data_IF_305190945798
#
_entry.id   IF_305190945798
#
_cell.length_a   1.000
_cell.length_b   1.000
_cell.length_c   1.000
_cell.angle_alpha   90.00
_cell.angle_beta   90.00
_cell.angle_gamma   90.00
#
_symmetry.space_group_name_H-M   'P 1'
#
loop_
_entity.id
_entity.type
_entity.pdbx_description
1 polymer ?
#
# COMPACT_ATOMS: atom_id res chain seq x y z
N UNK A 1 -21.26 -15.64 42.14
CA UNK A 1 -19.65 -16.37 42.19
C UNK A 1 -19.27 -16.93 41.18
N UNK A 2 -20.78 -17.97 40.73
CA UNK A 2 -20.31 -19.45 39.69
C UNK A 2 -20.21 -18.83 38.37
N UNK A 3 -21.10 -17.40 37.77
CA UNK A 3 -20.81 -16.84 36.43
C UNK A 3 -20.03 -16.09 36.50
N UNK A 4 -19.27 -15.42 37.76
CA UNK A 4 -17.72 -14.95 37.77
C UNK A 4 -17.02 -15.55 37.94
N UNK A 5 -16.91 -16.66 37.74
CA UNK A 5 -15.27 -17.34 37.73
C UNK A 5 -15.63 -18.39 35.91
N UNK A 6 -16.76 -18.82 35.65
CA UNK A 6 -16.95 -18.89 34.07
C UNK A 6 -17.07 -17.98 33.37
N UNK A 7 -17.07 -16.48 33.31
CA UNK A 7 -16.38 -15.34 32.15
C UNK A 7 -15.00 -15.39 32.34
N UNK A 8 -14.46 -15.19 33.37
CA UNK A 8 -12.83 -15.33 33.41
C UNK A 8 -12.30 -16.15 33.01
N UNK A 9 -12.61 -17.77 33.27
CA UNK A 9 -12.40 -18.82 32.34
C UNK A 9 -12.89 -19.08 30.69
N UNK A 10 -13.26 -18.02 30.56
CA UNK A 10 -14.06 -17.90 29.18
C UNK A 10 -12.88 -17.20 28.34
N UNK A 11 -12.42 -15.49 29.11
CA UNK A 11 -11.43 -14.66 28.63
C UNK A 11 -10.32 -14.90 28.90
N UNK A 12 -9.80 -16.11 29.68
CA UNK A 12 -8.55 -16.67 29.63
C UNK A 12 -8.50 -17.56 28.19
N UNK A 13 -9.38 -18.37 28.22
CA UNK A 13 -8.87 -19.10 27.14
C UNK A 13 -8.87 -18.92 25.41
N UNK A 14 -10.30 -17.83 25.44
CA UNK A 14 -10.17 -16.55 24.06
C UNK A 14 -8.31 -15.96 24.48
N UNK A 15 -8.04 -15.74 25.65
CA UNK A 15 -6.37 -14.94 25.40
C UNK A 15 -5.49 -15.95 24.89
N UNK A 16 -5.22 -17.04 25.29
CA UNK A 16 -4.54 -18.27 25.30
C UNK A 16 -4.84 -19.06 23.73
N UNK A 17 -5.77 -18.70 23.22
CA UNK A 17 -5.96 -18.95 21.62
C UNK A 17 -5.94 -17.84 20.80
N UNK A 18 -5.70 -16.65 21.30
CA UNK A 18 -4.97 -15.31 20.89
C UNK A 18 -3.54 -15.48 20.64
N UNK A 19 -3.05 -15.98 21.78
CA UNK A 19 -1.60 -16.33 22.52
C UNK A 19 -0.79 -17.21 21.12
N UNK A 20 -1.95 -18.04 21.17
CA UNK A 20 -1.45 -19.42 20.12
C UNK A 20 -1.21 -19.19 18.69
N UNK A 21 -2.30 -18.16 18.20
CA UNK A 21 -2.93 -18.07 16.84
C UNK A 21 -1.85 -17.33 16.24
N UNK A 22 -1.44 -15.91 17.34
CA UNK A 22 -0.33 -14.68 17.41
C UNK A 22 0.91 -15.81 17.21
N UNK A 23 1.18 -17.20 17.50
CA UNK A 23 2.29 -17.56 17.59
C UNK A 23 2.93 -18.37 16.56
N UNK A 24 1.38 -19.02 15.74
CA UNK A 24 1.04 -19.72 14.41
C UNK A 24 1.20 -18.90 13.18
N UNK A 25 1.00 -17.42 12.94
CA UNK A 25 1.13 -16.30 12.43
C UNK A 25 2.73 -15.71 12.08
N UNK A 26 3.57 -15.70 13.47
CA UNK A 26 4.41 -15.69 13.78
C UNK A 26 5.41 -16.85 13.11
N UNK A 27 4.97 -18.00 13.10
CA UNK A 27 5.70 -19.01 12.49
C UNK A 27 6.19 -19.45 11.09
N UNK A 28 4.72 -19.34 10.35
CA UNK A 28 4.99 -19.21 8.88
C UNK A 28 5.21 -18.25 8.40
N UNK A 29 5.21 -16.83 8.90
CA UNK A 29 6.33 -16.22 8.54
C UNK A 29 7.90 -15.89 8.41
N UNK A 30 7.88 -17.25 10.03
CA UNK A 30 9.42 -17.14 10.20
C UNK A 30 9.51 -18.02 8.49
N UNK A 31 9.02 -18.75 8.21
CA UNK A 31 9.72 -19.84 7.52
C UNK A 31 9.82 -18.81 5.63
N UNK A 32 9.25 -18.31 5.68
CA UNK A 32 9.49 -17.60 4.23
C UNK A 32 10.32 -16.98 4.71
N UNK A 33 10.98 -15.86 5.64
CA UNK A 33 12.31 -14.99 5.81
C UNK A 33 13.57 -15.85 5.96
N UNK A 34 13.19 -17.32 6.87
CA UNK A 34 14.61 -18.20 6.53
C UNK A 34 14.83 -18.59 4.93
N UNK A 35 14.09 -19.30 3.76
CA UNK A 35 14.17 -18.93 2.65
C UNK A 35 14.62 -17.59 1.74
N UNK A 36 14.10 -16.35 2.17
CA UNK A 36 14.67 -15.32 1.16
C UNK A 36 15.88 -14.95 2.08
N UNK A 37 16.43 -15.54 3.57
CA UNK A 37 18.36 -15.10 3.74
C UNK A 37 18.58 -16.00 3.15
N UNK A 38 18.41 -17.38 2.70
CA UNK A 38 18.89 -18.22 1.87
C UNK A 38 19.28 -17.92 0.44
N UNK A 39 17.95 -17.17 -0.16
CA UNK A 39 18.13 -16.61 -1.06
C UNK A 39 19.19 -15.46 -1.53
N UNK A 40 19.07 -14.74 -0.17
CA UNK A 40 19.70 -13.51 -0.29
C UNK A 40 21.63 -13.75 -0.27
N UNK A 41 22.16 -14.96 0.49
CA UNK A 41 23.56 -15.39 0.23
C UNK A 41 24.02 -16.13 -0.99
N UNK A 42 23.31 -16.37 -1.71
CA UNK A 42 23.40 -16.96 -3.16
C UNK A 42 23.48 -15.47 -4.50
N UNK A 43 23.31 -14.72 -4.22
CA UNK A 43 22.92 -13.11 -4.54
C UNK A 43 24.43 -12.37 -4.32
N UNK A 44 25.24 -12.95 -2.98
CA UNK A 44 26.35 -12.01 -3.05
C UNK A 44 27.41 -12.21 -4.47
N UNK A 45 27.71 -13.03 -4.86
CA UNK A 45 28.30 -13.23 -6.06
C UNK A 45 28.44 -12.80 -7.64
N UNK A 46 27.31 -12.57 -8.27
CA UNK A 46 26.96 -11.96 -9.55
C UNK A 46 26.96 -9.87 -8.84
N UNK A 47 28.11 -10.40 -10.41
CA UNK A 47 28.04 -8.16 -10.57
C UNK A 47 26.89 -7.72 -11.16
N UNK A 48 26.29 -6.82 -10.20
CA UNK A 48 25.44 -5.65 -10.64
C UNK A 48 25.25 -5.72 -12.06
N UNK A 49 24.11 -4.81 -12.61
CA UNK A 49 24.22 -4.56 -14.51
C UNK A 49 23.63 -3.73 -14.48
N UNK A 50 23.40 -2.63 -15.25
CA UNK A 50 22.67 -1.09 -15.23
C UNK A 50 21.79 -1.39 -16.57
N UNK A 51 22.46 -2.18 -16.98
CA UNK A 51 21.54 -2.51 -18.33
C UNK A 51 19.89 -3.22 -17.64
N UNK A 52 20.29 -4.36 -17.06
CA UNK A 52 18.94 -4.52 -16.84
C UNK A 52 17.86 -3.60 -15.94
N UNK A 53 18.30 -2.55 -15.72
CA UNK A 53 16.80 -1.45 -15.88
C UNK A 53 16.85 -0.56 -17.05
N UNK A 54 16.93 -0.61 -18.22
CA UNK A 54 16.10 -0.43 -19.45
C UNK A 54 15.13 -0.84 -19.18
N UNK A 55 14.30 -2.10 -18.80
CA UNK A 55 12.93 -2.14 -19.18
C UNK A 55 12.10 -1.45 -18.48
N UNK A 56 12.82 -0.65 -17.27
CA UNK A 56 11.62 0.25 -16.20
C UNK A 56 11.85 1.69 -17.09
N UNK A 57 13.09 1.79 -17.54
CA UNK A 57 13.17 3.24 -18.00
C UNK A 57 12.34 3.27 -19.47
N UNK A 58 12.40 2.25 -19.78
CA UNK A 58 11.34 1.97 -21.27
C UNK A 58 9.83 2.21 -21.07
N UNK A 59 9.05 1.40 -19.60
CA UNK A 59 8.48 2.02 -19.56
C UNK A 59 8.15 3.41 -18.90
N UNK A 60 8.67 3.78 -17.61
CA UNK A 60 8.57 5.43 -17.52
C UNK A 60 8.74 6.44 -18.73
N UNK A 61 9.90 5.77 -19.65
CA UNK A 61 9.48 7.44 -20.79
C UNK A 61 8.57 6.81 -21.83
N UNK A 62 7.83 5.97 -22.34
CA UNK A 62 6.38 5.26 -22.52
C UNK A 62 5.75 6.04 -22.50
N UNK A 63 5.39 5.78 -20.94
CA UNK A 63 4.16 6.69 -20.50
C UNK A 63 4.14 7.80 -20.20
N UNK A 64 5.71 8.26 -19.65
CA UNK A 64 5.74 10.04 -19.84
C UNK A 64 5.64 10.89 -21.01
N UNK A 65 6.64 9.96 -22.29
CA UNK A 65 6.79 10.23 -23.64
C UNK A 65 5.29 10.35 -24.19
N UNK A 66 4.26 9.73 -24.32
CA UNK A 66 3.30 9.52 -24.65
C UNK A 66 2.25 10.74 -24.21
N UNK A 67 2.61 10.40 -22.88
CA UNK A 67 1.23 11.67 -21.78
C UNK A 67 1.69 13.17 -22.30
N UNK A 68 2.97 13.56 -21.81
CA UNK A 68 3.46 14.63 -22.41
C UNK A 68 3.30 15.13 -23.39
N UNK A 69 3.50 14.10 -24.55
CA UNK A 69 3.54 14.75 -25.81
C UNK A 69 2.08 14.65 -26.55
N UNK A 70 1.04 14.02 -25.93
CA UNK A 70 -0.52 14.01 -26.36
C UNK A 70 -1.18 15.48 -25.28
N UNK A 71 -0.70 15.69 -24.02
CA UNK A 71 -1.39 16.28 -23.34
C UNK A 71 -2.07 15.96 -22.34
N UNK A 72 -2.22 14.14 -22.80
CA UNK A 72 -2.93 13.55 -21.81
C UNK A 72 -2.58 12.74 -21.55
N UNK A 73 -2.08 12.17 -20.10
CA UNK A 73 -1.87 10.57 -19.40
C UNK A 73 -2.92 9.92 -19.64
N UNK A 74 -4.42 9.44 -19.83
CA UNK A 74 -4.72 8.51 -20.42
C UNK A 74 -4.69 7.73 -21.65
N UNK A 75 -4.13 8.10 -22.81
CA UNK A 75 -3.87 8.30 -23.73
C UNK A 75 -3.06 6.93 -23.76
N UNK A 76 -1.96 6.48 -23.18
CA UNK A 76 -1.02 5.62 -22.81
C UNK A 76 -1.81 4.77 -21.91
N UNK A 77 -2.57 3.07 -21.79
CA UNK A 77 -2.55 2.46 -21.26
C UNK A 77 -1.76 1.83 -20.64
N UNK A 78 -1.66 1.83 -18.93
CA UNK A 78 -0.77 1.53 -18.24
C UNK A 78 -0.32 -0.21 -18.47
N UNK A 79 -1.32 -0.69 -19.00
CA UNK A 79 -0.66 -2.37 -19.31
C UNK A 79 -0.25 -2.78 -20.64
N UNK A 80 -0.60 -1.66 -21.44
CA UNK A 80 0.46 -1.32 -22.71
C UNK A 80 1.75 -1.45 -22.51
N UNK A 81 2.03 -0.35 -21.61
CA UNK A 81 3.62 0.38 -21.23
C UNK A 81 4.18 -0.45 -20.78
N UNK A 82 3.63 -1.52 -19.73
CA UNK A 82 4.44 -2.37 -18.79
C UNK A 82 4.57 -3.69 -19.78
N UNK A 83 3.50 -4.12 -20.48
CA UNK A 83 4.13 -5.35 -21.70
C UNK A 83 4.93 -5.08 -22.68
N UNK A 84 4.95 -3.51 -23.47
CA UNK A 84 6.33 -3.35 -24.28
C UNK A 84 8.11 -3.55 -23.24
N UNK A 85 7.49 -2.69 -22.42
CA UNK A 85 8.69 -3.04 -20.71
C UNK A 85 8.73 -4.56 -20.75
N UNK A 86 8.20 -4.73 -20.46
CA UNK A 86 8.73 -7.01 -20.53
C UNK A 86 9.10 -7.23 -21.51
N UNK A 87 8.57 -7.58 -22.96
CA UNK A 87 8.93 -8.05 -23.95
C UNK A 87 10.58 -7.47 -24.30
N UNK A 88 10.83 -5.60 -23.97
CA UNK A 88 11.98 -5.63 -23.84
C UNK A 88 12.94 -6.20 -22.43
N UNK A 89 12.29 -6.22 -21.63
CA UNK A 89 13.45 -7.66 -20.50
C UNK A 89 13.42 -8.48 -21.25
N UNK A 90 12.35 -9.60 -21.82
CA UNK A 90 12.71 -11.05 -22.42
C UNK A 90 13.45 -10.84 -23.64
N UNK A 91 14.13 -9.68 -24.25
CA UNK A 91 14.79 -9.42 -25.06
C UNK A 91 15.95 -8.88 -24.81
N UNK A 92 16.31 -8.45 -23.42
CA UNK A 92 18.24 -7.93 -23.27
C UNK A 92 18.45 -9.63 -22.86
N UNK A 93 19.38 -9.44 -22.38
CA UNK A 93 20.53 -10.50 -21.59
C UNK A 93 20.32 -12.15 -22.62
N UNK A 94 20.88 -11.82 -23.87
CA UNK A 94 21.13 -12.79 -24.85
C UNK A 94 22.16 -13.77 -24.34
N UNK A 95 22.49 -14.11 -23.74
CA UNK A 95 23.13 -15.38 -22.60
C UNK A 95 22.58 -16.06 -22.26
N UNK A 96 20.83 -15.81 -21.94
CA UNK A 96 20.18 -16.78 -21.32
C UNK A 96 18.88 -17.16 -22.40
N UNK A 97 18.86 -18.67 -22.58
CA UNK A 97 17.43 -19.11 -23.13
C UNK A 97 16.03 -18.77 -23.11
N UNK A 98 15.90 -18.25 -24.16
CA UNK A 98 14.40 -17.40 -24.00
C UNK A 98 13.53 -17.69 -23.00
N UNK A 99 13.54 -19.61 -23.27
CA UNK A 99 12.51 -20.30 -22.28
C UNK A 99 13.16 -19.94 -20.70
N UNK A 100 14.40 -19.78 -20.15
CA UNK A 100 14.72 -19.53 -18.73
C UNK A 100 14.22 -18.31 -18.35
N UNK A 101 13.93 -17.24 -19.07
CA UNK A 101 13.63 -16.08 -19.26
C UNK A 101 12.20 -15.38 -19.06
N UNK A 102 11.50 -16.47 -19.85
CA UNK A 102 10.02 -16.95 -19.44
C UNK A 102 9.53 -17.74 -18.08
N UNK A 103 10.34 -18.34 -17.35
CA UNK A 103 10.42 -19.34 -16.20
C UNK A 103 10.69 -18.15 -15.54
N UNK A 104 11.55 -17.34 -15.64
CA UNK A 104 11.68 -15.98 -14.24
C UNK A 104 10.46 -14.92 -14.65
N UNK A 105 10.28 -15.08 -15.64
CA UNK A 105 9.13 -14.10 -15.79
C UNK A 105 7.70 -14.64 -15.27
N UNK A 106 7.64 -16.09 -15.49
CA UNK A 106 6.18 -16.31 -14.62
C UNK A 106 6.39 -16.91 -13.35
N UNK A 107 7.74 -17.32 -12.72
CA UNK A 107 7.82 -17.21 -11.41
C UNK A 107 7.79 -15.79 -10.24
N UNK A 108 7.83 -14.72 -11.52
CA UNK A 108 7.42 -13.80 -11.34
C UNK A 108 6.16 -12.97 -10.76
N UNK A 109 5.63 -13.27 -11.71
CA UNK A 109 4.06 -13.17 -11.85
C UNK A 109 3.21 -13.99 -11.12
N UNK A 110 3.84 -14.73 -10.54
CA UNK A 110 2.87 -15.95 -9.79
C UNK A 110 3.53 -15.98 -8.55
N UNK A 111 4.33 -15.33 -8.09
CA UNK A 111 4.77 -14.71 -7.10
C UNK A 111 3.55 -14.75 -5.77
N UNK A 112 3.61 -15.12 -4.26
CA UNK A 112 2.57 -15.10 -3.55
C UNK A 112 2.08 -14.08 -3.44
N UNK A 113 2.57 -12.73 -3.36
CA UNK A 113 2.27 -11.67 -3.09
C UNK A 113 1.57 -10.65 -4.10
N UNK A 114 1.83 -11.04 -5.42
CA UNK A 114 0.96 -10.50 -6.60
C UNK A 114 -0.04 -11.49 -6.70
N UNK A 115 0.14 -12.78 -6.51
CA UNK A 115 -1.07 -13.67 -6.36
C UNK A 115 -2.37 -12.77 -5.54
N UNK A 116 -1.74 -12.69 -4.13
CA UNK A 116 -2.67 -11.77 -2.90
C UNK A 116 -2.97 -10.82 -3.23
N UNK A 117 -2.58 -9.69 -4.04
CA UNK A 117 -2.85 -8.57 -4.35
C UNK A 117 -3.57 -8.55 -5.16
N UNK A 118 -3.77 -9.26 -6.37
CA UNK A 118 -4.87 -9.49 -7.50
C UNK A 118 -5.85 -10.30 -6.98
N UNK A 119 -6.07 -10.95 -5.85
CA UNK A 119 -7.38 -11.40 -5.47
C UNK A 119 -7.60 -10.42 -4.48
N UNK A 120 -6.61 -9.28 -3.66
CA UNK A 120 -7.72 -8.57 -2.92
C UNK A 120 -8.27 -7.29 -3.77
N UNK A 121 -7.62 -6.76 -5.31
CA UNK A 121 -8.49 -6.64 -5.96
C UNK A 121 -9.51 -6.84 -6.63
N UNK A 122 -9.59 -8.29 -6.76
CA UNK A 122 -10.89 -8.75 -7.65
C UNK A 122 -11.94 -8.86 -6.19
N UNK A 123 -11.43 -9.10 -4.52
CA UNK A 123 -12.52 -9.03 -3.97
C UNK A 123 -12.75 -7.56 -3.79
N UNK A 124 -12.49 -6.78 -3.62
CA UNK A 124 -12.64 -5.40 -3.58
C UNK A 124 -13.33 -4.61 -4.69
N UNK A 125 -13.33 -5.17 -5.95
CA UNK A 125 -14.29 -4.75 -7.18
C UNK A 125 -15.69 -5.39 -7.05
N UNK A 126 -15.64 -6.69 -6.22
CA UNK A 126 -17.00 -7.32 -5.68
C UNK A 126 -17.56 -6.56 -4.73
N UNK A 127 -17.06 -6.55 -4.05
CA UNK A 127 -17.82 -5.59 -2.67
C UNK A 127 -18.09 -4.08 -3.28
N UNK A 128 -17.10 -3.82 -3.96
CA UNK A 128 -17.58 -1.90 -4.67
C UNK A 128 -18.69 -1.93 -5.46
N UNK A 129 -18.72 -2.78 -6.33
CA UNK A 129 -20.08 -2.69 -6.70
C UNK A 129 -21.52 -3.39 -6.48
N UNK A 130 -21.26 -4.40 -5.57
CA UNK A 130 -22.33 -5.06 -4.76
C UNK A 130 -22.84 -4.33 -4.08
N UNK A 131 -21.99 -3.03 -2.97
CA UNK A 131 -22.55 -2.61 -2.00
C UNK A 131 -22.95 -1.13 -2.75
N UNK A 132 -22.47 -0.82 -4.28
CA UNK A 132 -23.18 0.71 -4.77
C UNK A 132 -24.22 0.16 -5.36
N UNK A 133 -24.37 -1.13 -5.85
CA UNK A 133 -26.00 -1.42 -6.13
C UNK A 133 -27.07 -1.64 -5.67
N UNK A 134 -26.72 -1.96 -4.00
CA UNK A 134 -27.41 -1.96 -3.06
C UNK A 134 -27.67 -0.72 -2.53
N UNK A 135 -26.69 0.56 -3.23
CA UNK A 135 -27.05 1.89 -2.89
C UNK A 135 -25.93 1.78 -0.99
N UNK A 136 -25.25 1.22 -0.54
CA UNK A 136 -24.94 1.48 0.59
C UNK A 136 -23.38 2.26 0.33
N UNK A 137 -23.07 2.86 -0.66
CA UNK A 137 -22.36 3.71 -1.07
C UNK A 137 -22.63 5.27 -1.04
N UNK A 138 -23.71 5.14 -1.62
CA UNK A 138 -24.59 6.78 -1.38
C UNK A 138 -24.86 6.74 0.25
N UNK A 139 -25.57 5.86 0.59
CA UNK A 139 -26.12 5.63 2.33
C UNK A 139 -25.20 5.93 3.10
N UNK A 140 -23.45 5.85 2.81
CA UNK A 140 -22.59 5.87 3.81
C UNK A 140 -22.09 7.25 3.61
N UNK A 141 -22.22 7.83 1.96
CA UNK A 141 -21.52 9.18 1.67
C UNK A 141 -22.37 10.09 2.60
N UNK A 142 -24.02 9.86 2.82
CA UNK A 142 -24.71 10.53 3.31
C UNK A 142 -24.68 10.75 4.47
N UNK A 143 -24.49 9.70 4.99
CA UNK A 143 -24.57 9.72 6.52
C UNK A 143 -23.10 10.61 7.16
N UNK A 144 -22.13 10.23 6.14
CA UNK A 144 -20.48 11.15 6.34
C UNK A 144 -21.16 12.52 6.38
N UNK A 145 -21.93 13.09 5.08
CA UNK A 145 -22.12 14.48 4.76
C UNK A 145 -23.13 15.05 5.96
N UNK A 146 -24.12 14.22 6.66
CA UNK A 146 -24.74 14.72 7.86
C UNK A 146 -23.87 14.85 9.13
N UNK A 147 -23.31 13.92 9.02
CA UNK A 147 -22.62 14.10 10.91
C UNK A 147 -21.47 14.87 10.62
N UNK A 148 -20.31 15.06 9.69
CA UNK A 148 -18.90 15.84 9.58
C UNK A 148 -19.16 16.96 8.52
N UNK A 149 -18.99 18.05 8.73
CA UNK A 149 -19.00 19.35 8.47
C UNK A 149 -18.16 19.67 7.40
N UNK A 150 -18.77 20.03 5.88
CA UNK A 150 -17.92 20.53 4.55
C UNK A 150 -16.56 20.32 4.92
N UNK A 151 -16.32 20.96 5.62
CA UNK A 151 -14.76 21.58 5.13
C UNK A 151 -13.85 20.63 5.76
N UNK A 152 -14.04 19.39 6.36
CA UNK A 152 -13.40 18.54 7.21
C UNK A 152 -13.82 17.41 7.15
N UNK A 153 -14.62 16.74 5.67
CA UNK A 153 -15.15 15.74 5.04
C UNK A 153 -13.91 14.55 4.77
N UNK A 154 -13.05 15.44 4.23
CA UNK A 154 -11.86 15.00 3.14
C UNK A 154 -10.80 14.75 4.41
N UNK A 155 -10.25 15.42 5.21
CA UNK A 155 -9.86 15.06 6.27
C UNK A 155 -9.93 14.16 7.72
N UNK A 156 -11.59 13.87 7.33
CA UNK A 156 -12.01 12.61 8.37
C UNK A 156 -12.03 11.46 7.57
N UNK A 157 -12.05 11.54 6.13
CA UNK A 157 -11.47 10.12 5.19
C UNK A 157 -9.86 9.76 5.25
N UNK A 158 -9.00 11.20 5.99
CA UNK A 158 -8.03 10.97 5.95
C UNK A 158 -8.03 9.77 7.20
N UNK A 159 -8.17 10.43 8.47
CA UNK A 159 -7.82 10.19 9.70
C UNK A 159 -8.86 8.96 9.69
N UNK A 160 -9.74 8.35 9.07
CA UNK A 160 -10.53 6.82 9.10
C UNK A 160 -9.65 5.62 8.36
N UNK A 161 -8.87 6.07 7.35
CA UNK A 161 -8.08 5.59 6.72
C UNK A 161 -6.74 5.25 7.25
N UNK A 162 -6.22 6.15 8.09
CA UNK A 162 -5.35 6.42 9.13
C UNK A 162 -5.11 5.00 9.74
N UNK A 163 -6.34 5.09 10.80
CA UNK A 163 -6.88 4.42 11.78
C UNK A 163 -7.29 3.01 11.50
N UNK A 164 -7.58 2.68 10.09
CA UNK A 164 -8.02 1.67 9.40
C UNK A 164 -6.97 0.74 9.20
N UNK A 165 -5.90 0.93 8.45
CA UNK A 165 -4.88 0.53 8.18
C UNK A 165 -3.78 0.40 8.87
N UNK A 166 -3.37 1.17 9.92
CA UNK A 166 -2.85 1.12 11.25
C UNK A 166 -3.57 0.03 11.91
N UNK A 167 -5.06 -0.55 12.21
CA UNK A 167 -5.15 -1.83 12.70
C UNK A 167 -5.23 -3.05 11.67
N UNK A 168 -5.42 -2.78 10.74
CA UNK A 168 -5.15 -3.82 9.42
C UNK A 168 -3.82 -4.51 9.00
N UNK A 169 -2.52 -3.30 9.52
CA UNK A 169 -1.67 -3.60 8.64
C UNK A 169 -1.42 -3.62 7.37
N UNK A 170 -2.24 -3.27 6.81
CA UNK A 170 -1.62 -3.10 4.77
C UNK A 170 -2.28 -1.90 4.23
N UNK A 171 -1.23 -1.04 3.60
CA UNK A 171 -2.14 -0.01 3.56
C UNK A 171 -2.89 -0.37 2.15
N UNK A 172 -2.52 -1.47 0.96
CA UNK A 172 -3.46 -2.04 -0.26
C UNK A 172 -4.11 -2.24 0.22
N UNK A 173 -5.02 -3.03 1.35
CA UNK A 173 -6.13 -3.90 1.70
C UNK A 173 -6.64 -2.75 2.46
N UNK A 174 -6.24 -1.38 3.37
CA UNK A 174 -6.61 -0.26 3.70
C UNK A 174 -7.68 0.74 1.83
N UNK A 175 -6.58 0.65 0.99
CA UNK A 175 -7.20 1.47 0.00
C UNK A 175 -8.47 0.22 -0.58
N UNK A 176 -8.40 -1.19 -0.82
CA UNK A 176 -9.25 -1.73 -0.88
C UNK A 176 -10.92 -1.72 -0.58
N UNK A 177 -10.73 -1.41 0.85
CA UNK A 177 -11.76 -1.42 1.48
C UNK A 177 -12.40 0.35 1.66
N UNK A 178 -11.96 1.40 1.69
CA UNK A 178 -12.71 2.99 1.89
C UNK A 178 -12.60 3.17 0.38
N UNK A 179 -11.58 2.85 -0.65
CA UNK A 179 -11.74 3.72 -1.75
C UNK A 179 -13.14 4.43 -2.25
N UNK A 180 -14.07 3.01 -2.19
CA UNK A 180 -15.16 3.12 -2.86
C UNK A 180 -16.02 4.29 -2.70
N UNK A 181 -15.95 4.51 -0.96
CA UNK A 181 -16.16 5.69 -0.20
C UNK A 181 -16.11 6.64 -0.58
N UNK A 182 -14.62 6.91 -0.51
CA UNK A 182 -13.43 7.82 -0.82
C UNK A 182 -14.53 8.45 -2.79
N UNK A 183 -14.29 7.53 -3.70
CA UNK A 183 -14.89 7.85 -4.83
C UNK A 183 -16.53 8.45 -4.69
N UNK A 184 -17.09 7.73 -3.84
CA UNK A 184 -18.78 8.26 -3.34
C UNK A 184 -18.93 9.61 -2.89
N UNK A 185 -17.68 10.22 -2.23
CA UNK A 185 -17.47 11.32 -1.88
C UNK A 185 -17.49 12.27 -2.92
N UNK A 186 -16.56 11.89 -3.58
CA UNK A 186 -16.01 12.93 -4.53
C UNK A 186 -17.11 13.36 -5.73
N UNK A 187 -18.03 12.27 -5.69
CA UNK A 187 -19.40 12.10 -6.80
C UNK A 187 -20.32 13.50 -6.06
N UNK A 188 -20.46 13.35 -4.48
CA UNK A 188 -21.11 14.20 -3.75
C UNK A 188 -20.74 15.34 -3.50
N UNK A 189 -19.64 16.26 -3.46
CA UNK A 189 -19.14 16.81 -3.72
C UNK A 189 -18.25 17.96 -4.79
N UNK A 190 -17.74 18.65 -4.43
CA UNK A 190 -17.15 19.47 -5.78
C UNK A 190 -15.34 19.00 -5.61
N UNK A 191 -15.51 18.32 -5.06
CA UNK A 191 -13.75 17.43 -4.72
C UNK A 191 -13.34 17.07 -6.11
N UNK A 192 -12.37 16.77 -6.36
CA UNK A 192 -12.11 16.20 -7.80
C UNK A 192 -11.87 14.11 -7.14
N UNK A 193 -11.82 13.71 -7.71
CA UNK A 193 -11.72 12.04 -7.75
C UNK A 193 -10.21 11.65 -7.37
N UNK A 194 -9.47 12.68 -8.31
CA UNK A 194 -7.71 12.25 -7.40
C UNK A 194 -7.69 12.81 -6.17
N UNK A 195 -7.87 13.84 -5.87
CA UNK A 195 -7.58 14.27 -4.20
C UNK A 195 -8.10 13.32 -3.25
N UNK A 196 -9.62 12.47 -3.68
CA UNK A 196 -10.21 12.30 -2.75
C UNK A 196 -9.32 10.35 -2.78
N UNK A 197 -8.92 10.02 -3.83
CA UNK A 197 -8.44 8.94 -3.87
C UNK A 197 -6.91 8.78 -3.34
N UNK A 198 -5.67 10.03 -3.52
CA UNK A 198 -4.42 10.62 -3.29
C UNK A 198 -4.94 10.52 -1.36
N UNK A 199 -5.72 11.08 -0.65
CA UNK A 199 -6.24 11.06 0.84
C UNK A 199 -6.48 9.66 0.84
N UNK A 200 -7.09 8.79 0.43
CA UNK A 200 -7.25 7.56 0.56
C UNK A 200 -5.70 6.76 1.30
N UNK A 201 -5.04 7.12 -0.06
CA UNK A 201 -3.63 6.52 -0.45
C UNK A 201 -2.94 7.01 0.73
N UNK A 202 -2.94 8.73 1.01
CA UNK A 202 -1.75 8.71 2.05
C UNK A 202 -2.39 8.45 3.46
N UNK A 203 -3.58 8.39 3.92
CA UNK A 203 -4.05 7.86 4.78
C UNK A 203 -3.54 6.39 5.09
N UNK A 204 -3.81 5.45 4.13
CA UNK A 204 -3.48 3.98 4.54
C UNK A 204 -1.75 4.12 4.62
N UNK A 205 -0.83 4.66 3.49
CA UNK A 205 0.38 4.80 3.92
C UNK A 205 0.54 4.97 5.39
N UNK A 206 0.08 6.06 5.99
CA UNK A 206 0.19 6.58 7.41
C UNK A 206 0.32 5.00 8.62
N UNK A 207 -1.41 4.74 8.36
CA UNK A 207 -1.60 3.46 8.94
C UNK A 207 -0.11 2.20 8.71
N UNK A 208 0.06 2.27 7.79
CA UNK A 208 0.65 0.98 7.22
C UNK A 208 2.49 1.04 8.27
N UNK A 209 2.88 2.07 7.90
CA UNK A 209 4.05 2.74 8.82
C UNK A 209 4.09 2.99 9.88
N UNK A 210 2.88 2.65 10.82
CA UNK A 210 2.96 3.11 12.32
C UNK A 210 2.52 1.89 12.81
N UNK A 211 1.93 0.82 12.07
CA UNK A 211 1.53 -0.30 12.60
C UNK A 211 2.21 -1.15 12.96
N UNK A 212 2.28 -1.95 14.00
CA UNK A 212 3.11 -2.88 14.58
C UNK A 212 2.72 -4.31 13.94
N UNK A 213 2.25 -4.65 13.38
CA UNK A 213 1.08 -5.80 12.51
C UNK A 213 2.05 -5.96 10.98
N UNK A 214 2.27 -4.51 10.53
CA UNK A 214 2.66 -4.22 8.98
C UNK A 214 3.80 -5.22 8.88
N UNK A 215 3.58 -6.08 7.32
CA UNK A 215 4.55 -6.58 6.88
C UNK A 215 5.95 -5.79 6.60
N UNK A 216 5.38 -4.42 6.40
CA UNK A 216 6.94 -3.30 6.09
C UNK A 216 7.75 -3.45 7.55
N UNK A 217 6.91 -2.81 8.64
CA UNK A 217 7.04 -2.42 9.74
C UNK A 217 8.18 -4.09 10.49
N UNK A 218 7.49 -4.88 10.12
CA UNK A 218 8.22 -6.05 10.43
C UNK A 218 9.14 -6.57 9.96
N UNK A 219 9.17 -6.33 8.77
CA UNK A 219 10.76 -6.33 7.72
C UNK A 219 11.56 -5.48 7.76
N UNK A 220 11.63 -4.30 8.58
CA UNK A 220 12.41 -3.32 8.39
C UNK A 220 12.73 -3.27 9.72
N UNK A 221 12.10 -4.39 10.88
CA UNK A 221 12.86 -3.93 12.40
C UNK A 221 13.32 -5.17 12.36
N UNK A 222 13.09 -6.70 11.68
CA UNK A 222 14.16 -7.49 11.80
C UNK A 222 15.57 -7.54 10.86
N UNK A 223 15.30 -6.96 10.06
CA UNK A 223 16.24 -6.44 8.80
C UNK A 223 17.44 -5.90 9.83
N UNK A 224 17.40 -5.07 10.69
CA UNK A 224 17.57 -4.21 11.36
C UNK A 224 17.98 -5.05 12.95
N UNK A 225 17.62 -5.75 13.13
CA UNK A 225 18.05 -6.67 14.98
C UNK A 225 17.32 -5.56 15.96
N UNK A 226 16.60 -5.29 15.70
CA UNK A 226 16.03 -3.94 16.68
C UNK A 226 14.55 -4.14 17.17
N UNK A 227 13.64 -3.75 18.09
CA UNK A 227 12.72 -3.89 18.44
C UNK A 227 11.57 -3.24 18.04
N UNK A 228 10.06 -3.61 17.91
CA UNK A 228 9.02 -3.41 17.39
C UNK A 228 8.73 -2.08 17.79
N UNK A 229 8.33 -1.77 19.30
CA UNK A 229 8.35 -1.05 20.14
C UNK A 229 9.48 -0.01 20.29
N UNK A 230 10.63 0.17 19.96
CA UNK A 230 11.60 1.03 19.93
C UNK A 230 11.17 1.40 18.68
N UNK A 231 11.28 0.68 17.26
CA UNK A 231 10.98 1.79 15.99
C UNK A 231 10.18 2.08 16.29
N UNK A 232 8.58 1.96 16.51
CA UNK A 232 7.64 2.97 16.89
C UNK A 232 7.81 4.06 17.52
N UNK A 233 8.57 4.15 18.52
CA UNK A 233 8.63 5.46 19.15
C UNK A 233 9.79 6.35 18.42
N UNK A 234 10.82 6.15 17.54
CA UNK A 234 11.02 6.94 16.88
C UNK A 234 9.98 7.34 15.58
N UNK A 235 9.76 6.32 14.73
CA UNK A 235 9.02 6.69 14.02
C UNK A 235 7.83 7.58 13.51
N UNK A 236 7.09 7.62 15.24
CA UNK A 236 5.82 8.35 15.19
C UNK A 236 6.31 9.42 15.69
N UNK A 237 7.86 10.08 16.44
CA UNK A 237 8.22 11.26 16.06
C UNK A 237 8.58 12.57 15.23
N UNK A 238 8.44 11.44 14.07
CA UNK A 238 8.96 12.00 12.54
C UNK A 238 7.47 11.85 11.40
N UNK A 239 6.63 11.08 11.67
CA UNK A 239 5.80 10.70 11.06
C UNK A 239 4.21 11.14 11.45
N UNK A 240 4.11 11.44 12.54
CA UNK A 240 3.09 12.37 13.28
C UNK A 240 2.90 13.45 12.74
N UNK A 241 4.46 14.60 12.51
CA UNK A 241 4.09 16.02 12.08
C UNK A 241 3.75 15.59 10.59
N UNK A 242 3.87 14.69 9.93
CA UNK A 242 3.83 14.71 8.52
C UNK A 242 2.53 14.71 8.55
N UNK A 243 1.78 13.61 9.20
CA UNK A 243 0.22 13.29 9.25
C UNK A 243 -0.26 14.65 9.48
N UNK A 244 0.04 15.54 10.79
CA UNK A 244 -0.27 16.80 11.03
C UNK A 244 -0.24 17.68 9.85
N UNK A 245 0.73 18.21 9.33
CA UNK A 245 0.69 19.14 7.97
C UNK A 245 0.18 18.42 7.11
N UNK A 246 -0.15 17.30 6.88
CA UNK A 246 -0.78 16.64 5.70
C UNK A 246 -2.24 17.23 6.03
N UNK A 247 -3.18 17.02 7.09
CA UNK A 247 -4.39 17.15 7.81
C UNK A 247 -4.41 18.54 7.45
N UNK A 248 -3.70 19.38 7.92
CA UNK A 248 -3.71 21.43 7.58
C UNK A 248 -3.61 21.61 5.81
N UNK A 249 -2.99 20.67 5.31
CA UNK A 249 -2.92 20.83 3.59
C UNK A 249 -3.60 20.36 2.97
N UNK A 250 -4.32 19.61 3.68
CA UNK A 250 -5.96 19.28 2.78
C UNK A 250 -6.85 19.63 3.53
N UNK A 251 -7.02 20.38 4.41
CA UNK A 251 -7.91 21.60 5.00
C UNK A 251 -8.08 22.82 4.17
N UNK A 252 -6.76 23.02 3.71
CA UNK A 252 -6.82 24.03 2.81
C UNK A 252 -6.97 23.69 1.61
N UNK A 253 -6.71 23.20 1.07
CA UNK A 253 -7.17 22.46 -0.27
C UNK A 253 -8.76 22.04 -0.85
N UNK A 254 -9.00 21.98 0.24
CA UNK A 254 -10.39 21.39 0.47
C UNK A 254 -11.58 22.42 1.02
N UNK A 255 -11.07 23.73 1.85
CA UNK A 255 -11.80 24.81 2.29
C UNK A 255 -12.25 25.30 1.33
N UNK A 256 -13.70 25.37 1.08
CA UNK A 256 -14.48 25.58 0.29
C UNK A 256 -14.70 24.90 -1.23
N UNK A 257 -15.16 23.19 -0.46
CA UNK A 257 -15.72 22.69 -1.30
C UNK A 257 -17.28 22.83 -1.18
N UNK A 258 -18.39 23.00 -1.84
CA UNK A 258 -19.28 23.13 -1.45
C UNK A 258 -20.17 21.83 -1.61
N UNK A 259 -20.59 21.49 -0.72
CA UNK A 259 -21.85 20.62 -0.58
C UNK A 259 -23.50 21.24 -1.41
N UNK A 260 -24.24 20.85 -2.35
CA UNK A 260 -25.13 21.14 -2.51
C UNK A 260 -26.38 20.92 -1.32
N UNK A 261 -26.37 22.06 -0.93
CA UNK A 261 -27.20 22.35 0.20
C UNK A 261 -28.54 21.94 -0.21
N UNK A 262 -28.99 22.51 -1.28
CA UNK A 262 -30.48 21.85 -1.60
C UNK A 262 -30.55 20.24 -1.38
N UNK A 263 -29.84 19.58 -1.83
CA UNK A 263 -30.22 18.23 -1.68
C UNK A 263 -30.15 17.40 -0.17
N UNK A 264 -31.62 16.80 0.04
CA UNK A 264 -31.24 16.49 1.08
C UNK A 264 -30.55 14.83 1.01
N UNK A 265 -29.58 14.82 1.75
CA UNK A 265 -28.61 13.56 2.29
C UNK A 265 -29.50 12.55 3.30
N UNK A 266 -30.46 11.96 2.55
CA UNK A 266 -31.28 10.90 2.73
C UNK A 266 -30.59 10.02 3.23
N UNK A 267 -30.24 8.82 4.20
CA UNK A 267 -29.83 7.51 4.34
C UNK A 267 -30.42 6.41 4.67
N UNK A 268 -29.88 5.19 4.91
CA UNK A 268 -30.40 4.12 5.05
C UNK A 268 -29.83 3.27 6.31
N UNK A 269 -29.51 3.65 6.85
CA UNK A 269 -28.56 2.95 7.90
C UNK A 269 -28.20 1.50 7.96
N UNK A 270 -29.43 0.51 7.53
CA UNK A 270 -29.24 -0.69 7.15
C UNK A 270 -28.01 -1.03 6.09
N UNK A 271 -28.71 -0.20 4.95
CA UNK A 271 -27.54 -0.33 3.92
C UNK A 271 -25.85 0.36 4.29
N UNK A 272 -25.83 0.95 5.26
CA UNK A 272 -24.07 1.38 5.72
C UNK A 272 -23.49 0.94 6.06
N UNK A 273 -24.60 -0.57 6.80
CA UNK A 273 -24.18 -1.76 7.63
C UNK A 273 -22.73 -2.55 7.36
N UNK A 274 -22.91 -2.72 5.71
CA UNK A 274 -21.53 -3.29 5.30
C UNK A 274 -20.12 -2.90 5.20
N UNK A 275 -19.91 -0.94 5.10
CA UNK A 275 -18.87 -0.24 5.66
C UNK A 275 -19.05 -0.17 7.45
N UNK A 276 -19.50 -0.33 7.68
CA UNK A 276 -19.32 -0.07 9.23
C UNK A 276 -18.66 -1.58 9.87
N UNK A 277 -19.10 -2.80 8.86
CA UNK A 277 -18.74 -4.25 9.08
C UNK A 277 -17.36 -4.43 8.89
N UNK A 278 -16.87 -3.72 7.75
CA UNK A 278 -15.72 -3.69 7.21
C UNK A 278 -14.79 -2.57 8.27
N UNK A 279 -15.24 -1.33 8.28
CA UNK A 279 -14.39 -0.95 9.29
C UNK A 279 -14.43 -1.60 10.44
N UNK A 280 -14.91 -2.16 11.31
CA UNK A 280 -14.92 -2.39 12.87
C UNK A 280 -13.95 -3.60 12.66
N UNK A 281 -14.45 -4.89 11.87
CA UNK A 281 -13.57 -5.66 11.41
C UNK A 281 -11.97 -5.31 11.08
N UNK A 282 -11.72 -4.06 10.28
CA UNK A 282 -10.40 -3.78 9.99
C UNK A 282 -9.84 -3.27 11.33
N UNK A 283 -10.47 -2.49 12.16
CA UNK A 283 -9.97 -1.58 13.02
C UNK A 283 -9.35 -3.31 13.81
N UNK A 284 -10.45 -4.31 14.50
CA UNK A 284 -9.82 -5.20 15.72
C UNK A 284 -8.69 -6.01 14.73
N UNK A 285 -8.19 -5.71 13.52
CA UNK A 285 -6.82 -6.49 12.69
C UNK A 285 -7.24 -7.79 12.22
N UNK A 286 -9.18 -8.03 11.70
CA UNK A 286 -9.47 -9.10 10.78
C UNK A 286 -8.48 -8.88 9.63
N UNK A 287 -8.02 -10.20 8.87
CA UNK A 287 -7.57 -10.53 7.40
C UNK A 287 -8.69 -9.32 6.36
N UNK A 288 -8.17 -8.67 5.69
CA UNK A 288 -8.77 -8.00 4.63
C UNK A 288 -9.68 -8.76 3.93
N UNK A 289 -8.42 -10.52 3.00
CA UNK A 289 -9.95 -11.24 2.69
C UNK A 289 -11.04 -11.50 2.93
N UNK A 290 -11.50 -11.83 4.51
CA UNK A 290 -12.10 -11.75 5.17
C UNK A 290 -12.62 -10.67 5.51
N UNK A 291 -12.33 -10.18 6.13
CA UNK A 291 -13.31 -8.39 5.46
C UNK A 291 -14.28 -8.26 4.38
N UNK A 292 -13.28 -8.04 3.42
CA UNK A 292 -13.93 -7.88 2.01
C UNK A 292 -14.91 -9.26 1.57
N UNK A 293 -14.99 -10.37 1.87
CA UNK A 293 -15.88 -11.41 1.43
C UNK A 293 -17.07 -11.12 2.77
N UNK A 294 -17.28 -11.20 4.17
CA UNK A 294 -18.04 -10.36 4.82
C UNK A 294 -18.45 -9.16 4.12
N UNK A 295 -17.78 -8.73 3.62
CA UNK A 295 -18.53 -6.99 3.60
C UNK A 295 -19.63 -7.25 2.01
N UNK A 296 -19.14 -8.39 0.90
CA UNK A 296 -20.00 -8.96 0.01
C UNK A 296 -20.91 -9.70 0.33
N UNK A 297 -20.81 -10.45 1.35
CA UNK A 297 -21.58 -11.39 1.77
C UNK A 297 -22.78 -10.77 2.75
N UNK A 298 -22.44 -9.75 3.22
CA UNK A 298 -23.67 -8.45 3.83
C UNK A 298 -24.24 -7.94 3.03
N UNK A 299 -23.38 -7.16 2.15
CA UNK A 299 -24.20 -6.53 1.07
C UNK A 299 -25.40 -7.58 0.35
N UNK A 300 -24.87 -8.62 -0.24
CA UNK A 300 -25.77 -9.63 -0.78
C UNK A 300 -27.11 -9.63 0.05
N UNK A 301 -26.72 -10.05 1.22
CA UNK A 301 -27.85 -9.90 1.72
C UNK A 301 -28.68 -9.17 2.27
N UNK A 302 -28.36 -8.01 2.32
CA UNK A 302 -29.26 -6.92 2.61
C UNK A 302 -30.04 -6.39 1.52
N UNK A 303 -29.36 -6.00 0.47
CA UNK A 303 -29.96 -5.54 -1.27
C UNK A 303 -30.86 -7.06 -1.43
N UNK A 304 -30.44 -8.48 -1.22
CA UNK A 304 -32.09 -9.38 -1.50
C UNK A 304 -32.98 -9.60 -0.60
N UNK A 305 -32.57 -8.89 0.75
CA UNK A 305 -33.95 -8.73 1.42
C UNK A 305 -34.59 -7.12 1.02
N UNK A 306 -34.03 -6.42 1.63
CA UNK A 306 -34.30 -4.66 0.42
C UNK A 306 -35.06 -4.38 -0.64
N UNK A 307 -34.42 -5.88 -1.93
CA UNK A 307 -35.10 -5.86 -2.84
C UNK A 307 -34.23 -4.75 -3.98
N UNK A 308 -33.01 -4.48 -3.59
CA UNK A 308 -32.12 -3.65 -4.70
C UNK A 308 -31.62 -4.41 -5.60
N UNK A 309 -31.81 -5.70 -5.26
CA UNK A 309 -31.83 -6.42 -6.55
C UNK A 309 -31.71 -7.73 -6.10
N UNK A 310 -32.23 -9.00 -6.94
CA UNK A 310 -32.46 -10.61 -7.33
C UNK A 310 -31.42 -11.07 -7.24
N UNK A 311 -31.72 -12.43 -7.43
CA UNK A 311 -30.14 -13.01 -7.23
C UNK A 311 -29.84 -12.99 -8.50
N UNK A 312 -30.08 -12.60 -9.82
CA UNK A 312 -29.52 -12.54 -11.04
C UNK A 312 -29.10 -11.04 -11.46
N UNK A 313 -29.20 -9.86 -10.57
CA UNK A 313 -28.62 -8.84 -9.78
C UNK A 313 -27.58 -8.89 -9.17
N UNK A 314 -27.64 -9.71 -8.34
CA UNK A 314 -26.62 -10.10 -7.20
C UNK A 314 -25.15 -10.96 -7.86
N UNK A 315 -25.44 -11.29 -8.88
CA UNK A 315 -24.65 -11.96 -9.63
C UNK A 315 -23.83 -11.30 -10.53
N UNK A 316 -24.86 -10.63 -11.37
CA UNK A 316 -24.38 -9.37 -12.53
C UNK A 316 -23.73 -8.45 -11.74
N UNK A 317 -24.02 -7.96 -10.31
CA UNK A 317 -22.83 -6.99 -9.42
C UNK A 317 -21.20 -7.71 -9.36
N UNK A 318 -21.85 -9.22 -8.87
CA UNK A 318 -20.48 -9.09 -8.70
C UNK A 318 -19.45 -9.24 -9.74
N UNK A 319 -19.88 -9.93 -10.84
CA UNK A 319 -19.30 -9.91 -11.80
C UNK A 319 -18.95 -8.67 -12.79
N UNK A 320 -19.68 -7.83 -12.46
CA UNK A 320 -19.20 -6.37 -12.84
C UNK A 320 -18.11 -5.88 -12.27
N UNK A 321 -18.18 -6.13 -11.02
CA UNK A 321 -17.33 -5.91 -9.95
C UNK A 321 -15.71 -6.47 -10.20
N UNK A 322 -16.00 -7.74 -10.39
CA UNK A 322 -14.65 -8.48 -11.06
C UNK A 322 -14.17 -7.68 -11.88
N UNK A 323 -14.70 -7.85 -13.17
CA UNK A 323 -14.13 -7.27 -14.44
C UNK A 323 -14.17 -5.90 -14.70
N UNK A 324 -14.48 -5.17 -13.21
CA UNK A 324 -13.80 -3.88 -13.34
C UNK A 324 -12.48 -3.47 -12.71
N UNK A 325 -12.11 -4.65 -12.32
CA UNK A 325 -10.51 -4.71 -11.88
C UNK A 325 -9.70 -5.88 -12.29
N UNK A 326 -10.11 -6.33 -13.40
CA UNK A 326 -9.26 -6.91 -14.68
C UNK A 326 -8.08 -6.16 -14.98
N UNK A 327 -8.08 -5.19 -15.95
CA UNK A 327 -7.36 -4.59 -16.36
C UNK A 327 -5.72 -4.32 -14.76
N UNK A 328 -5.75 -3.92 -13.58
CA UNK A 328 -5.22 -3.82 -12.29
C UNK A 328 -4.81 -5.15 -11.97
N UNK A 329 -5.24 -5.74 -12.10
CA UNK A 329 -4.59 -7.50 -11.85
C UNK A 329 -3.84 -7.79 -12.91
N UNK A 330 -3.93 -7.22 -14.32
CA UNK A 330 -3.36 -7.90 -15.13
C UNK A 330 -1.71 -6.71 -14.85
N UNK A 331 -1.87 -6.13 -14.51
CA UNK A 331 -1.02 -4.71 -14.64
C UNK A 331 -0.08 -5.40 -13.26
N UNK A 332 -1.00 -5.83 -12.22
CA UNK A 332 -0.17 -6.20 -11.23
C UNK A 332 1.11 -7.87 -11.31
N UNK A 333 0.33 -8.57 -12.69
CA UNK A 333 0.92 -9.55 -12.90
C UNK A 333 1.92 -9.04 -13.46
N UNK A 334 2.13 -8.36 -14.53
CA UNK A 334 3.15 -8.17 -15.61
C UNK A 334 4.57 -7.29 -14.51
N UNK A 335 3.90 -6.57 -13.88
CA UNK A 335 4.53 -5.60 -12.95
C UNK A 335 5.98 -7.37 -11.92
N UNK A 336 4.91 -7.86 -11.96
CA UNK A 336 6.10 -8.81 -10.51
C UNK A 336 6.63 -9.63 -11.74
N UNK A 337 6.51 -10.12 -12.81
CA UNK A 337 7.27 -10.93 -14.05
C UNK A 337 8.11 -9.75 -14.61
N UNK A 338 7.97 -8.38 -14.81
CA UNK A 338 8.95 -7.42 -15.04
C UNK A 338 9.84 -7.36 -13.90
N UNK A 339 9.86 -6.99 -13.21
CA UNK A 339 10.59 -6.90 -11.59
C UNK A 339 11.36 -8.37 -11.24
N UNK A 340 10.95 -9.55 -11.66
CA UNK A 340 11.60 -10.71 -11.42
C UNK A 340 12.39 -11.07 -12.68
N UNK A 341 12.60 -10.38 -13.56
CA UNK A 341 13.67 -10.57 -14.84
C UNK A 341 14.27 -9.19 -14.46
N UNK A 342 14.03 -7.91 -13.84
CA UNK A 342 15.47 -6.90 -13.68
C UNK A 342 16.15 -7.35 -12.69
N UNK A 343 15.80 -8.09 -11.51
CA UNK A 343 16.28 -8.55 -10.47
C UNK A 343 17.44 -10.10 -11.04
N UNK A 344 17.07 -10.75 -11.64
CA UNK A 344 17.45 -11.95 -12.15
C UNK A 344 18.65 -11.05 -12.74
N UNK A 345 18.50 -10.82 -13.94
CA UNK A 345 19.67 -9.63 -14.57
C UNK A 345 20.47 -9.00 -13.86
N UNK A 346 20.35 -8.77 -12.24
CA UNK A 346 21.40 -8.07 -11.86
C UNK A 346 20.97 -6.45 -11.38
N UNK A 347 19.88 -6.16 -12.25
CA UNK A 347 19.81 -4.39 -12.42
C UNK A 347 19.27 -3.73 -10.49
N UNK A 348 18.68 -4.93 -9.68
CA UNK A 348 18.86 -4.16 -8.30
C UNK A 348 19.90 -4.37 -7.82
N UNK A 349 20.66 -5.87 -7.72
CA UNK A 349 22.31 -5.32 -7.07
C UNK A 349 23.21 -4.19 -8.19
N UNK A 350 23.17 -3.76 -8.80
CA UNK A 350 23.46 -2.79 -9.31
C UNK A 350 23.22 -1.41 -8.42
N UNK A 351 22.19 -0.94 -8.48
CA UNK A 351 21.45 0.11 -7.83
C UNK A 351 21.94 -0.09 -6.45
N UNK A 352 21.78 -1.38 -5.54
CA UNK A 352 22.42 -1.11 -4.33
C UNK A 352 23.95 -0.92 -4.09
N UNK A 353 24.87 -1.25 -5.05
CA UNK A 353 26.61 -1.14 -5.07
C UNK A 353 26.51 0.12 -5.31
N UNK A 354 26.13 1.21 -6.05
CA UNK A 354 26.10 2.16 -6.70
C UNK A 354 25.49 3.11 -5.94
N UNK A 355 25.04 2.93 -4.85
CA UNK A 355 24.16 3.63 -3.59
C UNK A 355 25.51 3.42 -2.56
N UNK A 356 25.92 2.10 -1.98
CA UNK A 356 26.98 2.07 -1.21
C UNK A 356 27.88 2.69 -1.08
N UNK A 357 28.84 3.09 -2.32
CA UNK A 357 29.53 3.13 -2.81
C UNK A 357 30.26 4.69 -2.62
N UNK A 358 28.62 5.45 -2.63
CA UNK A 358 28.88 6.67 -2.08
C UNK A 358 28.87 7.22 -0.74
N UNK A 359 28.77 6.44 0.18
CA UNK A 359 28.43 6.52 1.67
C UNK A 359 30.07 7.57 2.05
N UNK A 360 30.45 7.86 3.19
CA UNK A 360 31.05 8.78 3.42
C UNK A 360 31.32 9.04 5.18
N UNK A 361 30.14 9.10 5.74
CA UNK A 361 29.92 9.94 6.65
C UNK A 361 28.20 9.24 7.24
N UNK A 362 28.52 9.65 8.33
CA UNK A 362 27.12 9.02 9.45
C UNK A 362 25.98 9.06 8.40
N UNK A 363 25.41 11.15 8.26
CA UNK A 363 24.51 11.38 7.97
C UNK A 363 24.48 10.92 6.07
N UNK A 364 25.78 10.80 5.82
CA UNK A 364 25.48 10.26 4.56
C UNK A 364 24.99 8.94 4.53
N UNK A 365 25.58 7.78 5.47
CA UNK A 365 24.93 6.77 5.99
C UNK A 365 23.37 6.57 6.05
N UNK A 366 22.73 7.44 6.60
CA UNK A 366 21.37 7.61 6.55
C UNK A 366 20.87 7.93 5.48
N UNK A 367 21.17 8.76 4.95
CA UNK A 367 21.02 9.36 3.22
C UNK A 367 21.26 8.12 2.19
N UNK A 368 22.17 7.07 2.71
CA UNK A 368 22.20 5.85 1.62
C UNK A 368 21.56 4.90 2.09
N UNK A 369 21.19 4.86 3.39
CA UNK A 369 19.76 3.54 3.43
C UNK A 369 18.59 4.13 2.94
N UNK A 370 18.14 5.43 3.01
CA UNK A 370 16.96 6.09 2.14
C UNK A 370 17.06 5.92 0.80
N UNK A 371 18.50 6.33 0.28
CA UNK A 371 18.06 6.40 -1.14
C UNK A 371 18.69 4.79 -1.66
N UNK A 372 18.78 3.36 -0.82
CA UNK A 372 18.62 2.23 -0.94
C UNK A 372 17.59 1.30 -0.99
N UNK A 373 16.41 1.97 -0.27
CA UNK A 373 15.62 1.37 0.07
C UNK A 373 14.69 2.52 -0.96
N UNK A 374 14.67 3.37 -1.03
CA UNK A 374 13.91 4.18 -2.32
C UNK A 374 13.93 3.20 -3.63
N UNK A 375 15.69 3.27 -4.05
CA UNK A 375 15.92 2.57 -5.51
C UNK A 375 15.12 1.18 -5.90
N UNK A 376 15.36 0.60 -4.38
CA UNK A 376 14.72 -0.75 -4.44
C UNK A 376 13.19 -0.34 -4.81
N UNK A 377 12.49 0.19 -3.68
CA UNK A 377 11.09 0.77 -4.17
C UNK A 377 10.59 0.92 -5.85
N UNK A 378 11.40 1.97 -6.42
CA UNK A 378 11.19 1.98 -7.58
C UNK A 378 11.40 0.95 -8.44
N UNK A 379 12.16 -0.53 -8.13
CA UNK A 379 12.60 -0.92 -8.87
C UNK A 379 11.71 -2.41 -9.00
N UNK A 380 11.08 -2.34 -8.17
CA UNK A 380 9.86 -3.62 -7.15
C UNK A 380 8.56 -2.90 -7.16
N UNK A 381 8.39 -1.58 -6.97
CA UNK A 381 7.02 -1.53 -6.81
C UNK A 381 6.04 -2.28 -5.49
N UNK A 382 7.08 -2.66 -4.70
CA UNK A 382 6.71 -2.84 -3.42
C UNK A 382 7.84 -2.82 -2.08
N UNK A 383 7.11 -2.14 -0.74
CA UNK A 383 7.87 -1.66 -0.07
C UNK A 383 8.39 -2.67 1.17
N UNK A 384 7.36 -3.83 0.96
CA UNK A 384 7.95 -5.07 1.80
C UNK A 384 9.21 -5.79 1.21
N UNK A 385 9.06 -6.34 0.00
CA UNK A 385 10.27 -6.22 -0.75
C UNK A 385 11.38 -5.48 -0.84
N UNK A 386 11.05 -3.98 -1.08
CA UNK A 386 12.38 -3.06 -1.29
C UNK A 386 13.08 -3.23 0.23
N UNK A 387 12.84 -2.94 1.32
CA UNK A 387 12.81 -3.11 2.80
C UNK A 387 13.58 -4.32 2.80
N UNK A 388 13.22 -6.01 2.61
CA UNK A 388 13.79 -6.71 2.65
C UNK A 388 15.02 -6.89 1.79
N UNK A 389 15.51 -6.61 0.52
CA UNK A 389 16.38 -6.35 -0.15
C UNK A 389 17.40 -5.54 0.17
N UNK A 390 17.06 -4.56 0.70
CA UNK A 390 17.70 -3.26 1.10
C UNK A 390 18.72 -3.51 2.18
N UNK A 391 17.36 -3.62 3.45
CA UNK A 391 18.04 -4.57 4.83
C UNK A 391 19.33 -4.66 4.91
N UNK A 392 19.56 -6.06 4.53
CA UNK A 392 21.20 -6.42 4.63
C UNK A 392 22.05 -5.57 4.96
N UNK A 393 22.06 -4.70 3.89
CA UNK A 393 23.00 -3.83 3.16
C UNK A 393 22.84 -2.51 4.32
N UNK A 394 21.68 -2.45 4.31
CA UNK A 394 21.46 -1.02 5.49
C UNK A 394 21.65 -1.30 6.96
N UNK A 395 22.02 -2.41 6.86
CA UNK A 395 22.56 -3.11 8.47
C UNK A 395 23.95 -2.89 8.50
N UNK A 396 24.93 -3.38 7.23
CA UNK A 396 26.12 -3.24 7.52
C UNK A 396 26.69 -1.69 7.46
N UNK A 397 25.82 -1.01 6.77
CA UNK A 397 26.02 0.56 6.78
C UNK A 397 25.69 1.25 8.34
N UNK A 398 24.71 0.56 8.57
CA UNK A 398 24.54 1.08 9.56
C UNK A 398 25.14 1.22 10.80
N UNK A 399 26.03 -0.45 11.19
CA UNK A 399 26.93 -0.75 11.94
C UNK A 399 28.12 -0.52 11.65
N UNK A 400 28.76 0.11 9.89
CA UNK A 400 30.03 0.86 9.55
C UNK A 400 29.90 2.18 10.27
N UNK A 401 29.13 2.83 10.14
CA UNK A 401 29.23 4.43 10.30
C UNK A 401 28.39 4.63 11.66
N UNK A 402 28.15 3.76 12.30
CA UNK A 402 27.32 4.19 13.77
C UNK A 402 26.06 4.66 14.12
N UNK A 403 25.29 4.49 12.69
CA UNK A 403 23.83 4.70 13.01
C UNK A 403 22.80 3.69 13.67
N UNK A 404 22.39 4.26 14.30
CA UNK A 404 21.49 3.45 15.72
C UNK A 404 20.28 2.95 14.46
N UNK A 405 20.52 1.30 15.09
CA UNK A 405 19.26 0.09 14.11
C UNK A 405 17.83 0.71 14.60
N UNK A 406 17.29 1.19 15.26
CA UNK A 406 15.86 2.25 15.57
C UNK A 406 15.87 2.92 14.59
N UNK A 407 17.22 3.79 14.01
CA UNK A 407 16.42 5.00 13.26
C UNK A 407 16.96 4.61 11.90
N UNK A 408 17.77 3.43 11.41
CA UNK A 408 17.68 2.97 10.21
C UNK A 408 16.66 2.08 10.24
N UNK A 409 15.63 1.15 10.98
CA UNK A 409 14.60 1.00 11.02
C UNK A 409 13.51 1.54 10.28
N UNK A 410 13.87 2.88 10.90
CA UNK A 410 12.35 3.84 10.54
C UNK A 410 12.89 4.56 9.22
N UNK A 411 13.98 4.32 9.03
CA UNK A 411 14.38 5.33 7.54
C UNK A 411 14.17 4.23 6.33
N UNK A 412 14.31 2.86 6.80
CA UNK A 412 13.64 1.81 5.57
C UNK A 412 12.15 2.40 5.62
N UNK A 413 11.68 1.79 6.26
CA UNK A 413 10.17 2.12 5.93
C UNK A 413 9.35 3.05 5.73
N UNK A 414 10.36 4.96 6.29
CA UNK A 414 9.27 5.57 5.96
C UNK A 414 9.70 5.85 4.56
N UNK A 415 11.21 5.76 3.92
CA UNK A 415 11.28 6.22 2.64
C UNK A 415 10.94 5.18 1.65
N UNK A 416 10.83 3.57 2.16
CA UNK A 416 9.69 2.79 1.42
C UNK A 416 8.40 3.55 1.01
N UNK A 417 7.64 3.88 2.10
CA UNK A 417 6.16 4.21 2.78
C UNK A 417 6.34 5.42 1.11
N UNK A 418 7.11 6.48 1.59
CA UNK A 418 7.09 7.60 0.32
C UNK A 418 7.71 7.52 -0.82
N UNK A 419 8.52 6.58 -1.16
CA UNK A 419 8.25 6.37 -2.77
C UNK A 419 7.38 5.24 -3.37
N UNK A 420 6.57 4.76 -2.48
CA UNK A 420 5.35 3.96 -2.62
C UNK A 420 4.46 4.59 -2.91
N UNK A 421 3.89 5.57 -2.19
CA UNK A 421 2.92 6.74 -2.19
C UNK A 421 3.30 7.38 -3.44
N UNK A 422 4.44 7.51 -3.72
CA UNK A 422 4.51 8.46 -5.42
C UNK A 422 4.80 7.65 -6.83
N UNK A 423 4.66 6.49 -6.51
CA UNK A 423 5.28 5.39 -7.78
C UNK A 423 3.85 5.20 -8.60
N UNK A 424 3.11 5.82 -9.58
CA UNK A 424 1.65 5.54 -10.80
C UNK A 424 1.83 4.34 -10.54
N UNK A 425 2.91 2.99 -10.67
CA UNK A 425 2.45 1.75 -10.92
C UNK A 425 2.55 0.84 -9.25
N UNK A 426 2.40 1.28 -8.31
CA UNK A 426 2.40 0.91 -6.91
C UNK A 426 0.93 0.28 -6.66
N UNK A 427 0.25 -0.76 -6.06
CA UNK A 427 -0.51 -1.14 -6.17
C UNK A 427 -1.77 -0.41 -5.42
N UNK A 428 -1.25 0.62 -4.25
CA UNK A 428 -1.84 0.99 -3.72
C UNK A 428 -2.67 2.51 -4.55
N UNK A 429 -1.56 3.20 -5.86
CA UNK A 429 -2.53 4.00 -6.33
C UNK A 429 -2.62 3.51 -7.72
N UNK A 430 -3.07 2.20 -7.72
CA UNK A 430 -3.30 1.48 -8.97
C UNK A 430 -4.62 1.17 -8.60
N UNK A 431 -4.88 0.59 -7.36
CA UNK A 431 -6.03 0.54 -7.02
C UNK A 431 -7.41 1.47 -6.33
N UNK A 432 -6.60 2.58 -5.64
CA UNK A 432 -7.42 3.73 -6.20
C UNK A 432 -7.79 4.23 -7.23
N UNK A 433 -6.77 4.53 -7.99
CA UNK A 433 -7.23 5.15 -9.48
C UNK A 433 -8.06 3.72 -9.89
N UNK A 434 -8.09 2.54 -9.82
CA UNK A 434 -9.08 1.99 -10.55
C UNK A 434 -10.19 1.65 -10.33
N UNK A 435 -10.47 1.47 -8.41
CA UNK A 435 -12.05 2.06 -8.39
C UNK A 435 -12.20 3.51 -8.91
N UNK A 436 -11.81 4.83 -9.13
CA UNK A 436 -12.41 6.14 -9.64
C UNK A 436 -12.48 5.99 -11.18
N UNK A 437 -11.90 4.94 -11.98
CA UNK A 437 -11.63 5.15 -13.01
C UNK A 437 -10.85 6.10 -13.93
N UNK A 438 -9.81 6.43 -13.51
CA UNK A 438 -8.91 7.27 -13.45
C UNK A 438 -7.44 6.81 -13.66
N UNK A 439 -6.54 7.73 -14.13
CA UNK A 439 -5.12 7.85 -14.24
C UNK A 439 -4.41 7.62 -13.16
N UNK A 440 -3.58 6.62 -12.71
CA UNK A 440 -2.76 6.84 -11.50
C UNK A 440 -1.91 8.22 -11.14
N UNK A 441 -1.52 8.66 -12.22
CA UNK A 441 -0.66 9.98 -12.50
C UNK A 441 -1.48 10.84 -11.94
N UNK A 442 -2.24 11.09 -12.27
CA UNK A 442 -3.63 11.61 -11.93
C UNK A 442 -3.70 11.96 -10.42
N UNK A 443 -3.15 11.04 -9.44
CA UNK A 443 -3.25 11.10 -7.88
C UNK A 443 -1.94 11.80 -7.75
N UNK A 444 -0.97 11.53 -8.39
CA UNK A 444 0.28 12.14 -8.05
C UNK A 444 0.56 14.01 -7.44
N UNK A 445 0.00 14.31 -7.93
CA UNK A 445 0.20 16.08 -7.51
C UNK A 445 -0.65 15.81 -5.99
N UNK A 446 -1.67 15.31 -5.94
CA UNK A 446 -2.18 15.11 -4.51
C UNK A 446 -1.53 14.08 -3.30
N UNK A 447 -0.61 13.43 -4.03
CA UNK A 447 0.23 12.20 -2.63
C UNK A 447 0.83 13.50 -2.25
N UNK A 448 -0.65 14.15 -1.31
CA UNK A 448 0.35 14.92 -0.01
C UNK A 448 0.99 14.08 1.00
N UNK A 449 0.80 13.44 1.57
CA UNK A 449 1.38 12.61 2.49
C UNK A 449 2.22 11.78 2.30
N UNK A 450 3.06 11.06 1.05
CA UNK A 450 4.17 10.81 0.79
C UNK A 450 5.48 11.77 0.45
N UNK A 451 4.72 12.82 -0.02
CA UNK A 451 5.65 14.41 -0.34
C UNK A 451 6.22 14.53 1.05
N UNK A 452 5.34 14.62 1.84
CA UNK A 452 5.53 15.60 3.26
C UNK A 452 6.45 14.60 4.11
N UNK A 453 5.86 13.18 3.95
CA UNK A 453 6.78 12.01 4.96
C UNK A 453 8.34 11.93 4.49
N UNK A 454 8.81 12.25 3.45
CA UNK A 454 9.79 12.02 2.25
C UNK A 454 10.73 12.94 3.07
N UNK A 455 9.66 15.05 3.03
CA UNK A 455 10.36 15.88 3.51
C UNK A 455 10.81 15.65 5.03
N UNK A 456 9.69 14.85 6.02
CA UNK A 456 9.63 14.79 7.61
C UNK A 456 11.53 13.88 7.39
N UNK A 457 11.13 12.83 7.05
CA UNK A 457 12.38 12.03 6.90
C UNK A 457 13.62 12.89 6.46
N UNK A 458 14.10 13.44 5.80
CA UNK A 458 15.33 14.35 5.17
C UNK A 458 15.23 15.08 6.11
N UNK A 459 14.45 16.18 6.89
CA UNK A 459 14.67 16.40 8.32
C UNK A 459 15.35 15.58 9.30
N UNK A 460 14.77 14.64 9.12
CA UNK A 460 14.85 13.98 10.91
C UNK A 460 16.56 13.47 10.57
N UNK A 461 16.98 13.43 9.18
CA UNK A 461 18.13 12.90 8.58
C UNK A 461 19.42 14.07 9.37
N UNK A 462 18.98 15.01 8.41
CA UNK A 462 19.69 16.47 8.42
C UNK A 462 19.94 16.78 9.94
N UNK A 463 19.04 17.32 10.48
CA UNK A 463 18.80 17.36 11.87
C UNK A 463 19.24 16.61 13.14
N UNK A 464 18.99 15.23 12.72
CA UNK A 464 19.48 14.19 13.62
C UNK A 464 18.61 14.30 14.65
N UNK A 465 17.12 14.00 13.81
CA UNK A 465 16.19 13.77 14.29
C UNK A 465 15.31 12.45 14.75
N UNK A 466 14.78 11.67 15.94
CA UNK A 466 15.18 12.25 17.41
C UNK A 466 16.41 11.77 17.82
N UNK A 467 16.66 12.42 18.42
CA UNK A 467 18.23 12.53 18.94
C UNK A 467 17.78 11.42 20.17
N UNK A 468 18.74 9.86 20.05
CA UNK A 468 18.73 9.01 20.80
C UNK A 468 19.54 8.48 21.44
N UNK A 469 19.44 8.10 23.21
CA UNK A 469 20.47 8.12 23.95
C UNK A 469 21.21 6.51 23.62
N UNK A 470 22.25 6.46 23.41
CA UNK A 470 23.05 4.86 23.03
C UNK A 470 22.37 3.78 24.29
N UNK A 471 21.75 3.18 24.30
CA UNK A 471 21.80 1.94 24.74
C UNK A 471 23.12 1.09 25.27
#
# INVERSE_FOLDING_TARGET
MKAQRLLFSSIEKSFFIFKKKHKEIVGSKFHAFTLIESWFYMEKTKKGNAWALIPLLVFVGLFLGVGIGTGDFSTMPLNVAILVASIVALILNRKETFHKKVEVFTKGAGHSNIILMMLIFILAGAFSQTTEDMGGVQSTVNLGLSLIPENLIIVGLFIICMFVSLSMGTSVGTVAAIAPVGFGLSQATDVSAAITMATVVGGAMFGDNLSMISDTTIAAVRTQKTKMSDKFKVNIKIVLPGAIFTIIALWFLTNGAQIDASKSYDYNIIKVLPYLMVLILALIGINVIIVLIGGIALSAVIGLIDGSFGWTGLLESISKGIIGMEDIAMIALLIGGLVALIQHNGGITWLLHFVRNRVKSKRGAELGIAGLVSAADISTANNTISILMSGPLAKEISEEYDVDPRKSASILDMFASCFQGLLPYSPQLIAAAGVASISPFELLPYSIYPMILGVCGLIAIFFNLPRLNKK
#
